data_IF_809731489929
#
_entry.id   IF_809731489929
#
_cell.length_a   1.000
_cell.length_b   1.000
_cell.length_c   1.000
_cell.angle_alpha   90.00
_cell.angle_beta   90.00
_cell.angle_gamma   90.00
#
_symmetry.space_group_name_H-M   'P 1'
#
loop_
_entity.id
_entity.type
_entity.pdbx_description
1 polymer ?
#
# COMPACT_ATOMS: atom_id res chain seq x y z
N UNK A 1 -13.95 19.09 -30.99
CA UNK A 1 -14.97 19.34 -29.89
C UNK A 1 -14.97 18.38 -29.08
N UNK A 2 -15.02 18.95 -27.91
CA UNK A 2 -14.72 18.39 -26.57
C UNK A 2 -16.41 17.87 -25.91
N UNK A 3 -16.35 16.91 -25.80
CA UNK A 3 -17.40 15.99 -24.99
C UNK A 3 -17.38 16.85 -23.88
N UNK A 4 -18.49 17.53 -23.11
CA UNK A 4 -18.75 17.79 -21.98
C UNK A 4 -18.08 16.58 -21.00
N UNK A 5 -17.53 17.30 -19.82
CA UNK A 5 -17.29 15.93 -18.52
C UNK A 5 -17.97 15.83 -18.26
N UNK A 6 -18.26 14.37 -18.79
CA UNK A 6 -19.59 13.56 -18.68
C UNK A 6 -19.44 12.96 -17.37
N UNK A 7 -20.90 12.01 -17.06
CA UNK A 7 -20.02 11.45 -15.79
C UNK A 7 -19.50 10.57 -15.65
N UNK A 8 -18.20 10.48 -15.10
CA UNK A 8 -17.46 9.50 -15.17
C UNK A 8 -17.44 7.61 -15.13
N UNK A 9 -17.89 7.22 -17.12
CA UNK A 9 -18.03 6.10 -17.46
C UNK A 9 -17.68 5.05 -16.40
N UNK A 10 -18.76 3.98 -16.54
CA UNK A 10 -18.41 2.79 -15.34
C UNK A 10 -16.68 1.90 -15.83
N UNK A 11 -17.01 2.29 -16.68
CA UNK A 11 -15.28 1.92 -17.76
C UNK A 11 -14.35 2.70 -17.02
N UNK A 12 -14.04 3.76 -16.80
CA UNK A 12 -13.13 4.79 -15.74
C UNK A 12 -13.57 4.21 -14.16
N UNK A 13 -14.27 3.60 -13.83
CA UNK A 13 -13.79 3.34 -12.59
C UNK A 13 -13.18 1.91 -12.37
N UNK A 14 -13.22 1.12 -13.58
CA UNK A 14 -13.12 -0.22 -14.11
C UNK A 14 -11.32 -0.29 -14.22
N UNK A 15 -10.68 1.01 -15.02
CA UNK A 15 -9.32 1.53 -14.82
C UNK A 15 -8.97 1.96 -14.04
N UNK A 16 -9.72 2.75 -12.86
CA UNK A 16 -9.23 3.07 -12.04
C UNK A 16 -8.83 1.51 -11.01
N UNK A 17 -9.78 0.38 -10.81
CA UNK A 17 -9.42 -0.61 -10.18
C UNK A 17 -8.26 -1.42 -10.66
N UNK A 18 -8.30 -1.52 -12.19
CA UNK A 18 -7.16 -2.53 -12.46
C UNK A 18 -5.84 -1.39 -12.83
N UNK A 19 -5.80 -0.07 -12.25
CA UNK A 19 -4.38 0.30 -12.24
C UNK A 19 -3.85 0.56 -11.12
N UNK A 20 -5.07 0.47 -9.53
CA UNK A 20 -4.51 0.28 -8.08
C UNK A 20 -4.06 -1.36 -8.25
N UNK A 21 -4.56 -2.65 -8.97
CA UNK A 21 -4.22 -3.55 -8.40
C UNK A 21 -3.22 -3.52 -9.21
N UNK A 22 -3.07 -3.14 -10.21
CA UNK A 22 -1.63 -3.08 -11.08
C UNK A 22 -0.26 -2.77 -10.55
N UNK A 23 -0.31 -1.42 -9.64
CA UNK A 23 0.44 -0.70 -9.20
C UNK A 23 0.57 -1.38 -7.70
N UNK A 24 -0.53 -1.50 -7.35
CA UNK A 24 -0.05 -2.66 -5.88
C UNK A 24 0.80 -3.75 -5.83
N UNK A 25 0.18 -4.40 -7.07
CA UNK A 25 1.07 -5.67 -7.41
C UNK A 25 2.32 -5.96 -8.06
N UNK A 26 3.09 -4.22 -8.46
CA UNK A 26 3.80 -3.96 -9.18
C UNK A 26 4.63 -3.10 -7.56
N UNK A 27 4.09 -3.01 -6.25
CA UNK A 27 4.61 -2.31 -5.27
C UNK A 27 5.06 -0.47 -5.58
N UNK A 28 4.46 -0.59 -6.69
CA UNK A 28 4.88 1.12 -7.48
C UNK A 28 4.01 1.78 -6.41
N UNK A 29 4.16 2.22 -5.08
CA UNK A 29 3.38 2.92 -4.10
C UNK A 29 3.41 4.66 -4.74
N UNK A 30 4.79 5.35 -5.59
CA UNK A 30 4.24 6.66 -6.06
C UNK A 30 3.01 6.51 -6.61
N UNK A 31 3.19 5.80 -7.86
CA UNK A 31 1.80 5.64 -9.01
C UNK A 31 0.81 5.36 -8.42
N UNK A 32 0.78 4.23 -7.26
CA UNK A 32 -0.17 4.39 -6.58
C UNK A 32 -1.14 4.80 -5.94
N UNK A 33 -0.36 6.16 -5.09
CA UNK A 33 -0.57 7.50 -4.24
C UNK A 33 -1.41 8.09 -5.54
N UNK A 34 -0.63 8.62 -6.76
CA UNK A 34 -1.15 9.37 -7.48
C UNK A 34 -2.56 8.46 -8.56
N UNK A 35 -2.82 6.95 -8.39
CA UNK A 35 -4.01 6.69 -8.90
C UNK A 35 -5.09 6.79 -8.05
N UNK A 36 -4.83 6.59 -6.47
CA UNK A 36 -5.80 6.62 -5.54
C UNK A 36 -6.28 8.53 -5.37
N UNK A 37 -5.20 9.41 -5.62
CA UNK A 37 -5.39 10.82 -5.61
C UNK A 37 -6.40 11.53 -6.47
N UNK A 38 -6.04 10.59 -7.70
CA UNK A 38 -6.64 10.96 -9.04
C UNK A 38 -8.95 9.90 -9.25
N UNK A 39 -8.11 8.70 -8.01
CA UNK A 39 -9.41 8.24 -8.12
C UNK A 39 -10.53 8.77 -7.06
N UNK A 40 -10.31 9.18 -6.04
CA UNK A 40 -10.67 10.23 -4.91
C UNK A 40 -11.40 12.07 -5.80
N UNK A 41 -10.63 12.35 -6.46
CA UNK A 41 -11.20 13.52 -7.11
C UNK A 41 -12.17 12.98 -7.93
N UNK A 42 -11.69 12.30 -8.56
CA UNK A 42 -12.92 11.41 -10.03
C UNK A 42 -14.27 10.94 -8.92
N UNK A 43 -13.99 10.72 -7.58
CA UNK A 43 -15.14 10.68 -7.10
C UNK A 43 -15.95 11.91 -6.25
N UNK A 44 -15.17 12.33 -5.81
CA UNK A 44 -16.10 14.34 -5.55
C UNK A 44 -16.19 14.54 -6.43
N UNK A 45 -15.95 15.02 -8.06
CA UNK A 45 -16.34 15.14 -9.13
C UNK A 45 -17.54 14.91 -9.72
N UNK A 46 -17.37 13.64 -9.63
CA UNK A 46 -19.40 12.51 -9.99
C UNK A 46 -19.62 12.88 -9.35
N UNK A 47 -20.14 13.10 -8.22
CA UNK A 47 -21.00 12.92 -7.42
C UNK A 47 -22.00 12.38 -6.67
N UNK A 48 -22.90 11.94 -6.46
CA UNK A 48 -24.05 10.67 -6.43
C UNK A 48 -24.07 9.68 -7.53
N UNK A 49 -23.98 8.23 -7.53
CA UNK A 49 -24.09 7.72 -8.44
C UNK A 49 -26.04 7.85 -9.04
N UNK A 50 -25.72 8.03 -10.11
CA UNK A 50 -27.23 8.13 -10.81
C UNK A 50 -27.65 6.83 -11.47
N UNK A 51 -27.20 5.73 -11.38
CA UNK A 51 -27.79 4.13 -12.00
C UNK A 51 -27.04 3.08 -11.17
N UNK A 52 -27.69 1.76 -11.14
CA UNK A 52 -27.39 0.81 -10.28
C UNK A 52 -26.35 -0.21 -10.54
N UNK A 53 -25.95 0.29 -11.78
CA UNK A 53 -24.47 -0.08 -12.64
C UNK A 53 -23.50 0.50 -11.94
N UNK A 54 -23.34 1.76 -11.89
CA UNK A 54 -22.70 3.02 -11.73
C UNK A 54 -22.19 2.83 -10.07
N UNK A 55 -23.18 2.30 -9.14
CA UNK A 55 -23.52 1.78 -7.77
C UNK A 55 -22.38 0.71 -7.36
N UNK A 56 -22.73 -0.19 -8.37
CA UNK A 56 -22.09 -1.66 -8.28
C UNK A 56 -20.88 -1.50 -8.78
N UNK A 57 -20.37 -0.47 -10.18
CA UNK A 57 -19.39 -0.59 -9.83
C UNK A 57 -17.96 0.00 -8.63
N UNK A 58 -19.22 1.41 -8.28
CA UNK A 58 -18.46 2.28 -6.99
C UNK A 58 -17.75 1.13 -5.98
N UNK A 59 -19.10 -0.16 -6.10
CA UNK A 59 -18.79 -0.94 -4.40
C UNK A 59 -18.22 -1.54 -5.02
N UNK A 60 -17.39 -2.22 -5.81
CA UNK A 60 -16.36 -3.13 -6.33
C UNK A 60 -15.18 -2.40 -5.89
N UNK A 61 -14.90 -1.01 -6.71
CA UNK A 61 -13.77 0.00 -6.26
C UNK A 61 -13.20 0.03 -5.27
N UNK A 62 -14.68 0.25 -4.31
CA UNK A 62 -14.40 0.23 -3.07
C UNK A 62 -13.62 -0.98 -2.27
N UNK A 63 -14.19 -2.31 -2.65
CA UNK A 63 -13.87 -3.11 -1.96
C UNK A 63 -12.27 -3.58 -2.62
N UNK A 64 -11.88 -3.59 -3.78
CA UNK A 64 -10.23 -3.35 -3.86
C UNK A 64 -9.96 -2.48 -3.47
N UNK A 65 -10.23 -1.07 -3.43
CA UNK A 65 -9.61 -0.58 -2.56
C UNK A 65 -8.92 -1.01 -1.17
N UNK A 66 -9.88 -1.08 -0.25
CA UNK A 66 -9.83 -1.80 1.04
C UNK A 66 -9.01 -2.92 0.96
N UNK A 67 -8.93 -3.96 -0.24
CA UNK A 67 -8.24 -5.36 0.03
C UNK A 67 -6.63 -5.16 -0.12
N UNK A 68 -6.49 -3.25 -0.91
CA UNK A 68 -4.91 -3.58 -1.48
C UNK A 68 -4.38 -2.42 0.17
N UNK A 69 -4.92 -1.79 0.88
CA UNK A 69 -5.03 -1.21 2.07
C UNK A 69 -5.18 -2.67 3.57
N UNK A 70 -5.73 -3.47 3.33
CA UNK A 70 -5.56 -4.40 4.07
C UNK A 70 -4.24 -5.10 3.77
N UNK A 71 -3.88 -5.43 2.50
CA UNK A 71 -2.47 -6.30 2.34
C UNK A 71 -1.52 -5.30 2.65
N UNK A 72 -1.54 -3.95 2.73
CA UNK A 72 -0.09 -2.93 2.56
C UNK A 72 -0.13 -2.65 4.28
N UNK A 73 -1.11 -2.86 4.87
CA UNK A 73 -0.85 -2.96 6.44
C UNK A 73 -0.21 -4.49 6.92
N UNK A 74 -0.54 -5.35 6.35
CA UNK A 74 -0.08 -6.91 6.34
C UNK A 74 1.30 -6.62 6.54
N UNK A 75 2.04 -6.68 5.09
CA UNK A 75 3.18 -5.87 4.74
C UNK A 75 3.93 -4.52 5.62
N UNK A 76 3.39 -4.11 6.00
CA UNK A 76 3.58 -2.98 6.89
C UNK A 76 4.30 -3.80 8.26
N UNK A 77 3.49 -4.72 8.90
CA UNK A 77 3.76 -5.27 10.54
C UNK A 77 4.98 -6.08 10.06
N UNK A 78 4.93 -6.97 8.80
CA UNK A 78 5.81 -7.55 9.14
C UNK A 78 7.53 -7.56 8.92
N UNK A 79 6.79 -6.27 8.11
CA UNK A 79 8.40 -5.22 7.87
C UNK A 79 9.02 -4.61 8.91
N UNK A 80 8.08 -4.25 10.24
CA UNK A 80 8.52 -3.88 11.55
C UNK A 80 8.58 -5.24 12.43
N UNK A 81 8.32 -6.63 11.60
CA UNK A 81 8.88 -7.62 12.63
C UNK A 81 10.25 -7.85 12.11
N UNK A 82 10.52 -7.61 11.21
CA UNK A 82 11.82 -7.80 10.37
C UNK A 82 12.95 -7.28 10.70
N UNK A 83 12.94 -5.83 11.01
CA UNK A 83 13.32 -4.74 11.80
C UNK A 83 14.05 -5.27 13.09
N UNK A 84 12.78 -5.31 13.74
CA UNK A 84 12.95 -5.96 15.21
C UNK A 84 13.96 -7.16 15.25
N UNK A 85 13.52 -8.70 14.57
CA UNK A 85 14.41 -9.52 14.59
C UNK A 85 16.13 -8.91 14.38
N UNK A 86 16.10 -8.13 13.06
CA UNK A 86 17.04 -7.51 12.36
C UNK A 86 18.21 -7.30 13.46
N UNK A 87 17.67 -6.29 14.42
CA UNK A 87 17.94 -5.30 15.59
C UNK A 87 18.41 -5.91 16.56
N UNK A 88 17.81 -7.45 16.77
CA UNK A 88 18.40 -8.38 18.05
C UNK A 88 18.96 -8.80 17.44
N UNK A 89 19.22 -9.31 16.36
CA UNK A 89 20.46 -10.17 15.81
C UNK A 89 21.79 -9.07 15.61
N UNK A 90 22.10 -7.78 15.57
CA UNK A 90 22.84 -7.24 15.54
C UNK A 90 23.38 -6.73 16.73
N UNK A 91 22.93 -6.36 17.79
CA UNK A 91 22.48 -6.41 19.53
C UNK A 91 23.45 -7.84 20.07
N UNK A 92 22.81 -9.07 19.56
CA UNK A 92 23.41 -10.06 20.13
C UNK A 92 24.70 -10.61 19.50
N UNK A 93 25.25 -10.02 18.11
CA UNK A 93 26.48 -10.11 17.60
C UNK A 93 27.18 -8.93 18.41
N UNK A 94 27.17 -7.84 18.57
CA UNK A 94 27.60 -6.84 19.45
C UNK A 94 28.05 -7.29 20.93
N UNK A 95 26.77 -7.68 21.35
CA UNK A 95 27.03 -8.44 23.29
C UNK A 95 27.98 -9.52 22.74
N UNK A 96 28.31 -10.51 21.81
CA UNK A 96 29.18 -11.81 21.68
C UNK A 96 30.29 -11.30 21.68
N UNK A 97 30.80 -10.06 20.70
CA UNK A 97 32.12 -9.24 20.54
C UNK A 97 32.43 -8.74 21.61
N UNK A 98 31.25 -8.40 22.98
CA UNK A 98 32.26 -7.67 23.83
C UNK A 98 32.65 -8.82 25.04
N UNK A 99 31.47 -9.95 24.90
CA UNK A 99 32.06 -10.82 25.90
C UNK A 99 33.13 -11.44 24.99
N UNK A 100 33.61 -11.83 24.05
CA UNK A 100 35.11 -12.42 23.25
C UNK A 100 36.40 -11.80 23.74
N UNK A 101 35.98 -10.38 23.36
CA UNK A 101 36.77 -9.23 24.05
C UNK A 101 37.23 -8.98 25.34
N UNK A 102 36.19 -9.37 26.41
CA UNK A 102 36.35 -8.84 27.61
C UNK A 102 36.86 -10.39 28.49
N UNK A 103 36.40 -11.69 27.86
CA UNK A 103 37.07 -12.77 28.45
C UNK A 103 38.53 -13.23 27.58
N UNK A 104 38.83 -12.14 27.27
CA UNK A 104 40.32 -12.33 26.90
C UNK A 104 41.74 -11.63 27.34
N UNK A 105 40.64 -10.94 28.88
CA UNK A 105 41.23 -10.58 29.40
C UNK A 105 41.42 -10.52 30.21
N UNK A 106 41.89 -11.77 30.90
CA UNK A 106 42.04 -12.41 32.19
C UNK A 106 43.45 -13.03 32.40
N UNK A 107 44.66 -12.47 32.43
CA UNK A 107 45.69 -13.17 32.81
C UNK A 107 47.00 -12.17 33.21
N UNK A 108 47.12 -11.89 34.45
CA UNK A 108 47.81 -11.74 35.50
C UNK A 108 47.78 -12.70 36.60
#
# INVERSE_FOLDING_TARGET
MSEPDGPISIEQWQRFEQALLFHAAAQDWEKLVVVNQKMTNALIKSGKPTTRMQLLARQSLAATHKGIIEKMLQTQQQLKQEMHQFKMQQDGLAAYQFTCASAGVDHE
#
